data_IF_884011769573
#
_entry.id   IF_884011769573
#
_cell.length_a   1.000
_cell.length_b   1.000
_cell.length_c   1.000
_cell.angle_alpha   90.00
_cell.angle_beta   90.00
_cell.angle_gamma   90.00
#
_symmetry.space_group_name_H-M   'P 1'
#
loop_
_entity.id
_entity.type
_entity.pdbx_description
1 polymer ?
#
# COMPACT_ATOMS: atom_id res chain seq x y z
N UNK A 1 -23.33 -5.69 4.67
CA UNK A 1 -22.60 -5.31 3.28
C UNK A 1 -21.41 -5.51 4.33
N UNK A 2 -20.77 -6.68 4.42
CA UNK A 2 -19.18 -6.16 5.62
C UNK A 2 -18.11 -5.63 4.44
N UNK A 3 -17.88 -4.26 5.48
CA UNK A 3 -16.61 -3.81 4.96
C UNK A 3 -15.57 -4.76 4.52
N UNK A 4 -15.09 -4.55 3.28
CA UNK A 4 -14.02 -5.12 2.68
C UNK A 4 -12.59 -4.55 3.47
N UNK A 5 -12.03 -5.41 4.62
CA UNK A 5 -10.91 -4.33 5.27
C UNK A 5 -9.49 -5.40 4.87
N UNK A 6 -8.90 -4.37 4.36
CA UNK A 6 -7.48 -5.06 4.60
C UNK A 6 -6.21 -4.76 5.41
N UNK A 7 -5.39 -5.61 5.95
CA UNK A 7 -4.96 -4.90 7.17
C UNK A 7 -2.99 -5.10 6.58
N UNK A 8 -2.37 -3.63 5.99
CA UNK A 8 -1.24 -3.86 5.46
C UNK A 8 -0.35 -4.09 6.65
N UNK A 9 0.32 -4.93 6.30
CA UNK A 9 1.39 -5.88 7.52
C UNK A 9 2.90 -5.79 6.50
N UNK A 10 3.84 -5.73 7.48
CA UNK A 10 4.99 -5.75 7.21
C UNK A 10 5.75 -6.83 8.20
N UNK A 11 5.76 -7.53 7.88
CA UNK A 11 6.11 -8.97 8.15
C UNK A 11 5.22 -9.63 9.53
N UNK A 12 6.02 -9.02 11.07
CA UNK A 12 4.72 -8.94 12.10
C UNK A 12 4.38 -7.79 12.60
N UNK A 13 4.80 -6.54 11.61
CA UNK A 13 4.33 -4.84 12.08
C UNK A 13 3.11 -5.06 11.59
N UNK A 14 1.85 -3.90 12.18
CA UNK A 14 1.13 -3.35 11.00
C UNK A 14 1.16 -2.42 11.14
N UNK A 15 1.34 -2.06 9.69
CA UNK A 15 1.44 -0.90 8.82
C UNK A 15 0.38 0.16 8.54
N UNK A 16 -0.96 -0.15 8.32
CA UNK A 16 -2.33 0.09 8.21
C UNK A 16 -3.02 -0.76 8.10
N UNK A 17 -3.83 0.43 7.99
CA UNK A 17 -5.43 -0.80 7.61
C UNK A 17 -6.09 -0.08 6.46
N UNK A 18 -5.96 -0.80 5.13
CA UNK A 18 -7.20 -0.55 4.43
C UNK A 18 -8.96 -0.93 4.30
N UNK A 19 -9.71 0.37 4.17
CA UNK A 19 -11.25 -0.21 4.25
C UNK A 19 -11.42 0.38 2.74
N UNK A 20 -12.05 -0.44 2.24
CA UNK A 20 -12.58 -0.88 0.65
C UNK A 20 -13.92 0.20 0.94
N UNK A 21 -13.64 1.37 0.08
CA UNK A 21 -15.11 1.89 -0.19
C UNK A 21 -15.78 1.83 -1.76
N UNK A 22 -14.35 1.78 -2.28
CA UNK A 22 -15.53 1.26 -4.35
C UNK A 22 -14.08 0.98 -5.06
N UNK A 23 -14.53 0.38 -5.95
CA UNK A 23 -13.33 -0.15 -7.32
C UNK A 23 -14.29 1.23 -8.54
N UNK A 24 -12.50 2.03 -8.71
CA UNK A 24 -13.03 2.84 -9.85
C UNK A 24 -12.14 2.15 -10.80
N UNK A 25 -13.08 1.88 -11.77
CA UNK A 25 -12.53 1.14 -13.08
C UNK A 25 -11.90 -0.56 -12.79
N UNK A 26 -10.32 -0.17 -12.50
CA UNK A 26 -9.02 -1.29 -12.37
C UNK A 26 -8.53 -0.87 -11.20
N UNK A 27 -9.12 -0.18 -10.59
CA UNK A 27 -8.27 0.19 -8.78
C UNK A 27 -9.24 0.09 -8.14
N UNK A 28 -8.75 -0.64 -7.02
CA UNK A 28 -9.51 -0.69 -5.63
C UNK A 28 -9.42 0.10 -4.85
N UNK A 29 -10.27 1.39 -4.62
CA UNK A 29 -10.37 2.56 -4.06
C UNK A 29 -10.71 2.40 -2.50
N UNK A 30 -9.46 2.67 -1.42
CA UNK A 30 -9.70 2.17 0.09
C UNK A 30 -9.29 3.60 0.57
N UNK A 31 -9.87 3.53 1.94
CA UNK A 31 -9.63 4.40 2.67
C UNK A 31 -8.32 4.24 3.71
N UNK A 32 -7.25 4.77 3.55
CA UNK A 32 -6.44 4.10 4.54
C UNK A 32 -6.16 4.59 5.63
N UNK A 33 -6.03 3.97 6.81
CA UNK A 33 -5.50 4.52 7.68
C UNK A 33 -4.33 3.87 8.71
N UNK A 34 -3.26 5.29 8.43
CA UNK A 34 -1.86 4.82 8.94
C UNK A 34 -1.76 4.34 10.39
N UNK A 35 -1.30 2.98 10.18
CA UNK A 35 -0.86 2.84 11.75
C UNK A 35 0.73 2.79 12.53
N UNK A 36 1.07 2.36 13.36
CA UNK A 36 2.89 2.47 13.84
C UNK A 36 4.10 2.18 12.83
N UNK A 37 3.56 1.61 11.37
CA UNK A 37 4.44 1.02 10.77
C UNK A 37 4.84 1.94 9.24
N UNK A 38 3.68 2.79 9.47
CA UNK A 38 3.27 3.88 8.34
C UNK A 38 3.86 4.59 7.77
N UNK A 39 5.10 5.39 8.93
CA UNK A 39 5.69 6.77 8.76
C UNK A 39 6.65 6.74 7.85
N UNK A 40 7.64 5.20 7.87
CA UNK A 40 8.54 4.62 7.21
C UNK A 40 8.20 4.41 6.06
N UNK A 41 6.95 3.87 5.16
CA UNK A 41 6.73 3.23 4.65
C UNK A 41 6.28 4.40 3.86
N UNK A 42 5.46 5.57 4.43
CA UNK A 42 4.75 6.80 3.71
C UNK A 42 6.23 7.74 3.30
N UNK A 43 7.53 7.75 3.86
CA UNK A 43 8.90 8.15 3.12
C UNK A 43 9.12 7.27 2.04
N UNK A 44 8.90 6.06 1.66
CA UNK A 44 9.40 5.24 0.50
C UNK A 44 8.39 5.44 -0.57
N UNK A 45 6.73 5.43 -0.03
CA UNK A 45 5.73 6.08 -1.36
C UNK A 45 6.26 7.17 -1.53
N UNK A 46 5.85 8.24 -0.96
CA UNK A 46 6.29 9.80 -1.20
C UNK A 46 7.21 9.56 -2.17
N UNK A 47 8.70 9.37 -1.78
CA UNK A 47 9.97 9.24 -2.58
C UNK A 47 10.15 8.48 -4.09
N UNK A 48 8.88 6.98 -4.20
CA UNK A 48 8.80 6.92 -5.04
C UNK A 48 8.10 7.53 -6.44
N UNK A 49 6.45 8.56 -5.34
CA UNK A 49 6.16 9.50 -6.34
C UNK A 49 6.34 10.21 -6.88
N UNK A 50 7.27 11.11 -6.34
CA UNK A 50 8.04 12.09 -6.25
C UNK A 50 9.54 11.67 -7.67
N UNK A 51 10.03 10.80 -7.40
CA UNK A 51 11.11 9.82 -8.31
C UNK A 51 10.23 9.93 -9.61
N UNK A 52 8.77 9.44 -9.58
CA UNK A 52 8.44 9.34 -11.25
C UNK A 52 7.71 10.44 -11.93
N UNK A 53 7.26 11.43 -10.40
CA UNK A 53 6.76 12.61 -10.64
C UNK A 53 8.67 13.70 -11.81
N UNK A 54 9.68 13.50 -10.83
CA UNK A 54 10.79 13.93 -11.45
C UNK A 54 11.19 13.49 -13.17
N UNK A 55 10.41 12.03 -13.34
CA UNK A 55 11.26 11.15 -14.49
C UNK A 55 12.37 10.51 -14.10
N UNK A 56 12.94 10.23 -13.05
CA UNK A 56 13.67 9.61 -11.86
C UNK A 56 13.39 8.10 -12.11
N UNK A 57 13.54 7.27 -13.21
CA UNK A 57 13.55 5.90 -13.13
C UNK A 57 14.64 5.07 -11.96
N UNK A 58 15.55 5.22 -11.87
CA UNK A 58 16.46 4.82 -10.75
C UNK A 58 16.26 4.86 -9.58
N UNK A 59 15.98 6.41 -9.28
CA UNK A 59 15.26 6.33 -7.43
C UNK A 59 13.38 6.07 -7.74
N UNK A 60 13.03 5.95 -8.96
CA UNK A 60 11.85 5.29 -8.46
C UNK A 60 12.23 3.32 -8.55
N UNK A 61 12.75 2.92 -9.06
CA UNK A 61 13.27 1.60 -8.99
C UNK A 61 13.99 1.30 -7.59
N UNK A 62 14.48 2.26 -6.64
CA UNK A 62 15.36 2.21 -5.76
C UNK A 62 14.52 2.02 -4.63
N UNK A 63 13.09 2.83 -4.57
CA UNK A 63 11.86 3.35 -3.66
C UNK A 63 10.98 1.71 -4.09
N UNK A 64 10.49 1.67 -5.34
CA UNK A 64 10.10 0.42 -5.19
C UNK A 64 10.60 -0.77 -5.24
N UNK A 65 11.56 -1.29 -4.79
CA UNK A 65 13.00 -2.17 -4.98
C UNK A 65 12.81 -2.33 -2.95
N UNK A 66 13.14 -0.96 -2.01
CA UNK A 66 12.98 -0.86 -1.12
C UNK A 66 11.53 -1.57 -0.25
N UNK A 67 10.45 -0.98 -0.56
CA UNK A 67 9.02 -1.46 -0.55
C UNK A 67 8.41 -2.72 -0.83
N UNK A 68 9.47 -3.31 -1.83
CA UNK A 68 8.98 -4.85 -2.11
C UNK A 68 10.04 -5.64 -1.43
N UNK A 69 11.24 -5.02 -0.56
CA UNK A 69 12.26 -5.73 0.12
C UNK A 69 11.50 -5.41 2.05
N UNK A 70 11.03 -4.80 1.97
CA UNK A 70 10.16 -4.33 3.30
C UNK A 70 9.08 -5.49 3.21
N UNK A 71 8.72 -6.25 2.36
CA UNK A 71 7.50 -7.78 2.94
C UNK A 71 6.53 -7.60 2.94
N UNK A 72 6.06 -5.92 2.13
CA UNK A 72 4.54 -5.65 2.70
C UNK A 72 3.48 -7.24 1.91
N UNK A 73 2.62 -7.58 2.98
CA UNK A 73 1.18 -8.32 2.82
C UNK A 73 0.38 -7.75 3.09
N UNK A 74 -0.66 -8.02 2.24
CA UNK A 74 -1.74 -7.27 1.97
C UNK A 74 -2.90 -8.54 2.86
N UNK A 75 -3.01 -8.46 4.14
CA UNK A 75 -3.61 -9.17 4.90
C UNK A 75 -5.36 -9.04 4.73
N UNK A 76 -6.47 -9.27 4.08
CA UNK A 76 -7.78 -9.16 4.10
C UNK A 76 -8.49 -9.92 5.97
N UNK A 77 -9.04 -9.02 6.33
CA UNK A 77 -9.38 -9.09 7.97
C UNK A 77 -10.61 -10.34 7.97
N UNK A 78 -11.23 -10.71 6.76
CA UNK A 78 -12.21 -11.31 6.62
C UNK A 78 -12.03 -12.82 6.37
N UNK A 79 -10.35 -13.26 6.38
CA UNK A 79 -9.66 -14.39 6.36
C UNK A 79 -9.46 -15.12 5.07
N UNK A 80 -9.17 -14.32 4.50
CA UNK A 80 -8.50 -14.60 2.67
C UNK A 80 -6.73 -14.46 2.61
N UNK A 81 -6.80 -15.16 1.69
CA UNK A 81 -5.30 -15.05 0.91
C UNK A 81 -4.41 -14.06 1.30
N UNK A 82 -3.64 -13.93 1.77
CA UNK A 82 -2.33 -12.90 1.97
C UNK A 82 -1.63 -12.39 0.72
N UNK A 83 -1.87 -10.99 0.35
CA UNK A 83 -1.26 -10.33 -1.32
C UNK A 83 -0.15 -10.44 -0.67
N UNK A 84 1.36 -10.74 -1.26
CA UNK A 84 2.50 -10.53 -1.21
C UNK A 84 2.61 -9.53 -2.58
N UNK A 85 2.44 -9.68 -3.56
CA UNK A 85 2.09 -9.15 -4.62
C UNK A 85 1.20 -7.99 -5.52
N UNK A 86 1.36 -6.37 -5.05
CA UNK A 86 0.25 -6.38 -5.62
C UNK A 86 0.82 -4.27 -5.90
N UNK A 87 0.45 -4.13 -6.77
CA UNK A 87 0.39 -2.30 -6.74
C UNK A 87 -0.52 -1.53 -5.81
N UNK A 88 0.34 -0.91 -5.08
CA UNK A 88 -0.51 -0.17 -3.90
C UNK A 88 -0.24 1.56 -4.24
N UNK A 89 -1.19 3.01 -4.52
CA UNK A 89 -0.26 3.74 -4.63
C UNK A 89 -1.33 4.31 -3.00
N UNK A 90 -0.38 5.04 -2.41
CA UNK A 90 -0.93 5.75 -1.16
C UNK A 90 -0.94 6.95 -1.04
N UNK A 91 -2.06 8.01 -1.07
CA UNK A 91 -2.00 9.85 -1.23
C UNK A 91 -2.63 9.70 0.14
N UNK A 92 -1.84 10.48 1.07
CA UNK A 92 -2.48 10.68 2.34
C UNK A 92 -3.36 9.78 2.81
N UNK A 93 -4.59 10.03 3.42
CA UNK A 93 -5.75 9.25 4.01
C UNK A 93 -6.06 8.28 2.68
N UNK A 94 -6.21 7.82 1.64
CA UNK A 94 -6.86 7.29 0.82
C UNK A 94 -5.70 6.77 0.56
N UNK A 95 -5.81 5.26 -0.13
CA UNK A 95 -5.19 4.47 -1.08
C UNK A 95 -6.01 3.21 -1.97
N UNK A 96 -5.26 3.45 -2.93
CA UNK A 96 -5.67 2.88 -3.98
C UNK A 96 -4.32 1.35 -4.52
N UNK A 97 -5.46 0.02 -4.64
CA UNK A 97 -4.33 -1.00 -5.09
C UNK A 97 -5.01 -1.75 -5.82
N UNK A 98 -4.24 -2.34 -6.67
CA UNK A 98 -4.56 -3.41 -7.77
C UNK A 98 -3.98 -4.81 -7.47
N UNK A 99 -4.50 -5.69 -7.23
CA UNK A 99 -3.72 -7.51 -7.61
C UNK A 99 -3.97 -7.89 -9.16
#
# INVERSE_FOLDING_TARGET
MAEKTWQLRQEDRLVGTLTFEGTDMFWSDCRFEPGSGWEDLRLLFSALHDAWERGDEEAALAADEAIHAAGLLLVPEGGGDSIADFLIRIDGDTARFRC
#
